data_IF_895617703571
#
_entry.id   IF_895617703571
#
_cell.length_a   1.000
_cell.length_b   1.000
_cell.length_c   1.000
_cell.angle_alpha   90.00
_cell.angle_beta   90.00
_cell.angle_gamma   90.00
#
_symmetry.space_group_name_H-M   'P 1'
#
loop_
_entity.id
_entity.type
_entity.pdbx_description
1 polymer ?
#
# COMPACT_ATOMS: atom_id res chain seq x y z
N UNK A 1 12.20 21.87 -2.80
CA UNK A 1 12.62 20.65 -3.90
C UNK A 1 11.22 20.59 -4.61
N UNK A 2 11.21 20.63 -5.89
CA UNK A 2 10.57 20.21 -6.65
C UNK A 2 10.93 19.23 -7.58
N UNK A 3 10.50 18.11 -8.14
CA UNK A 3 11.51 16.94 -9.69
C UNK A 3 12.45 16.54 -8.93
N UNK A 4 11.91 15.87 -7.66
CA UNK A 4 13.25 14.41 -7.14
C UNK A 4 12.80 13.64 -7.95
N UNK A 5 13.86 12.75 -9.05
CA UNK A 5 13.28 11.49 -9.67
C UNK A 5 13.14 10.68 -9.27
N UNK A 6 12.08 9.98 -9.21
CA UNK A 6 11.72 8.30 -8.21
C UNK A 6 11.97 7.05 -9.59
N UNK A 7 12.02 6.23 -8.81
CA UNK A 7 12.28 4.78 -9.47
C UNK A 7 10.80 4.34 -8.78
N UNK A 8 9.51 4.17 -9.25
CA UNK A 8 8.64 3.96 -8.73
C UNK A 8 8.25 2.10 -9.41
N UNK A 9 8.11 1.47 -8.43
CA UNK A 9 7.59 -0.52 -8.98
C UNK A 9 6.59 -0.77 -8.26
N UNK A 10 5.60 -1.03 -9.15
CA UNK A 10 4.42 -0.90 -8.75
C UNK A 10 3.81 -2.24 -9.55
N UNK A 11 2.88 -2.96 -8.80
CA UNK A 11 1.93 -4.21 -9.42
C UNK A 11 1.38 -4.67 -8.36
N UNK A 12 0.94 -6.32 -8.75
CA UNK A 12 -0.30 -6.80 -7.66
C UNK A 12 0.77 -7.55 -6.75
N UNK A 13 0.61 -8.16 -5.40
CA UNK A 13 1.09 -9.03 -4.85
C UNK A 13 2.38 -9.98 -5.77
N UNK A 14 3.31 -10.74 -5.45
CA UNK A 14 3.58 -12.46 -5.85
C UNK A 14 4.44 -12.00 -7.79
N UNK A 15 4.06 -11.11 -8.05
CA UNK A 15 4.71 -10.70 -9.58
C UNK A 15 6.59 -10.26 -9.41
N UNK A 16 7.21 -10.78 -8.09
CA UNK A 16 8.57 -10.54 -8.24
C UNK A 16 9.06 -8.88 -7.74
N UNK A 17 8.31 -7.91 -7.47
CA UNK A 17 8.60 -6.33 -7.60
C UNK A 17 9.83 -6.20 -6.53
N UNK A 18 9.71 -6.79 -5.34
CA UNK A 18 11.35 -6.84 -4.39
C UNK A 18 12.17 -7.16 -4.72
N UNK A 19 11.98 -8.80 -5.59
CA UNK A 19 13.74 -9.05 -5.87
C UNK A 19 13.73 -8.16 -7.46
N UNK A 20 13.20 -7.63 -8.17
CA UNK A 20 13.50 -6.82 -8.97
C UNK A 20 13.88 -5.07 -8.51
N UNK A 21 13.12 -4.99 -7.22
CA UNK A 21 13.83 -3.60 -6.86
C UNK A 21 15.26 -3.81 -6.44
N UNK A 22 15.40 -4.93 -5.58
CA UNK A 22 16.67 -4.98 -4.91
C UNK A 22 17.96 -5.41 -5.96
N UNK A 23 17.72 -5.93 -7.52
CA UNK A 23 18.28 -6.15 -8.85
C UNK A 23 18.68 -4.48 -8.78
N UNK A 24 17.69 -3.59 -9.15
CA UNK A 24 17.59 -2.15 -9.81
C UNK A 24 18.61 -1.53 -8.48
N UNK A 25 18.56 -1.78 -7.12
CA UNK A 25 19.29 -0.67 -6.18
C UNK A 25 20.59 -1.37 -5.90
N UNK A 26 21.06 -2.25 -6.30
CA UNK A 26 22.57 -2.78 -7.27
C UNK A 26 23.05 -2.23 -7.50
N UNK A 27 22.88 -2.80 -9.30
CA UNK A 27 22.88 -1.72 -10.33
C UNK A 27 23.02 -0.89 -10.51
N UNK A 28 21.87 0.54 -9.79
CA UNK A 28 22.15 1.94 -9.68
C UNK A 28 22.76 2.67 -8.34
N UNK A 29 23.03 1.88 -7.37
CA UNK A 29 23.55 2.73 -6.49
C UNK A 29 22.95 3.41 -5.51
N UNK A 30 21.17 2.41 -5.40
CA UNK A 30 20.02 3.10 -4.72
C UNK A 30 19.65 2.55 -3.59
N UNK A 31 18.56 2.80 -3.12
CA UNK A 31 17.94 2.86 -1.59
C UNK A 31 16.25 2.26 -2.21
N UNK A 32 16.02 1.59 -0.92
CA UNK A 32 14.69 0.81 -1.58
C UNK A 32 13.34 2.05 -0.06
N UNK A 33 12.29 2.11 -0.76
CA UNK A 33 11.35 3.12 0.15
C UNK A 33 10.11 1.78 -0.13
N UNK A 34 9.88 1.60 0.59
CA UNK A 34 8.78 0.53 1.04
C UNK A 34 7.36 1.32 0.76
N UNK A 35 6.11 1.12 -0.05
CA UNK A 35 5.29 1.33 -0.07
C UNK A 35 4.16 0.55 -0.23
N UNK A 36 4.33 -0.27 0.89
CA UNK A 36 3.39 -1.62 1.63
C UNK A 36 2.76 -1.25 3.03
N UNK A 37 1.35 -1.29 2.89
CA UNK A 37 0.89 -0.81 4.07
C UNK A 37 1.02 -1.85 5.41
N UNK A 38 1.36 -3.14 5.24
CA UNK A 38 1.86 -4.11 6.47
C UNK A 38 3.08 -4.75 6.72
N UNK A 39 4.19 -4.18 5.94
CA UNK A 39 6.03 -4.14 6.05
C UNK A 39 5.78 -3.25 6.90
N UNK A 40 5.18 -2.03 7.28
CA UNK A 40 5.66 -1.22 8.61
C UNK A 40 5.67 -2.09 9.83
N UNK A 41 5.17 -3.03 10.26
CA UNK A 41 4.16 -3.65 11.42
C UNK A 41 5.45 -4.60 11.49
N UNK A 42 5.99 -4.16 13.00
CA UNK A 42 6.95 -4.94 14.10
C UNK A 42 6.57 -6.27 14.00
N UNK A 43 7.58 -7.49 13.51
CA UNK A 43 7.23 -8.54 14.28
C UNK A 43 5.80 -9.42 13.01
N UNK A 44 5.18 -8.53 12.20
CA UNK A 44 4.35 -9.30 11.11
C UNK A 44 5.36 -9.45 9.57
N UNK A 45 6.07 -10.54 9.92
CA UNK A 45 7.09 -10.75 8.97
C UNK A 45 6.91 -11.95 8.09
N UNK A 46 6.19 -12.94 8.36
CA UNK A 46 5.86 -14.14 7.58
C UNK A 46 5.07 -13.62 7.09
N UNK A 47 3.53 -13.62 7.40
CA UNK A 47 2.52 -13.15 6.94
C UNK A 47 2.20 -12.48 5.76
N UNK A 48 3.31 -11.28 5.50
CA UNK A 48 3.26 -10.30 5.09
C UNK A 48 4.68 -10.23 4.21
N UNK A 49 4.73 -11.42 3.77
CA UNK A 49 6.05 -11.67 3.14
C UNK A 49 7.29 -10.41 3.29
N UNK A 50 7.36 -10.21 4.50
CA UNK A 50 8.78 -8.74 4.52
C UNK A 50 10.23 -9.77 4.11
N UNK A 51 10.76 -8.71 3.28
CA UNK A 51 12.02 -9.24 2.88
C UNK A 51 12.77 -9.27 4.02
N UNK A 52 13.48 -10.48 3.97
CA UNK A 52 14.22 -11.21 5.36
C UNK A 52 15.67 -10.14 5.01
N UNK A 53 16.58 -10.45 5.94
CA UNK A 53 18.30 -9.12 5.57
C UNK A 53 19.10 -10.30 4.85
N UNK A 54 18.80 -11.03 4.41
CA UNK A 54 19.65 -11.93 3.60
C UNK A 54 18.79 -11.89 2.08
N UNK A 55 17.47 -11.36 1.89
CA UNK A 55 16.76 -11.25 0.98
C UNK A 55 17.03 -9.71 0.32
N UNK A 56 17.35 -8.60 1.22
CA UNK A 56 17.47 -7.51 1.38
C UNK A 56 19.17 -7.22 0.71
N UNK A 57 19.69 -7.87 0.69
CA UNK A 57 21.13 -8.49 0.37
C UNK A 57 22.03 -7.22 0.25
N UNK A 58 22.16 -6.62 1.38
CA UNK A 58 22.80 -5.53 1.51
C UNK A 58 21.91 -4.31 1.14
N UNK A 59 20.90 -4.33 0.45
CA UNK A 59 20.13 -2.98 0.09
C UNK A 59 19.22 -2.52 1.43
N UNK A 60 19.37 -1.07 1.62
CA UNK A 60 18.92 -0.54 2.82
C UNK A 60 17.27 -0.43 2.05
N UNK A 61 16.24 -1.01 3.29
CA UNK A 61 14.89 -0.40 2.99
C UNK A 61 14.36 0.37 4.08
N UNK A 62 13.93 1.20 3.85
CA UNK A 62 12.75 2.38 4.40
C UNK A 62 11.73 1.84 4.49
N UNK A 63 10.83 2.47 5.26
CA UNK A 63 9.64 2.04 5.86
C UNK A 63 9.00 0.75 5.68
N UNK A 64 10.08 -0.14 6.41
CA UNK A 64 9.85 -1.66 7.07
C UNK A 64 10.22 -1.15 8.35
N UNK A 65 8.83 -1.93 9.34
CA UNK A 65 9.53 -2.29 10.80
C UNK A 65 9.29 -1.37 11.97
N UNK A 66 8.54 0.04 11.54
CA UNK A 66 8.20 1.24 12.13
C UNK A 66 7.27 1.51 12.97
N UNK A 67 6.24 0.25 13.42
CA UNK A 67 5.63 0.98 14.29
C UNK A 67 5.51 -1.00 14.83
N UNK A 68 4.63 -1.10 16.11
CA UNK A 68 4.04 -1.71 16.46
C UNK A 68 2.31 -2.21 16.03
N UNK A 69 1.87 -3.64 15.97
CA UNK A 69 0.57 -4.04 15.53
C UNK A 69 -0.57 -3.53 16.28
N UNK A 70 -0.20 -2.23 17.08
CA UNK A 70 -1.28 -1.97 17.80
C UNK A 70 -1.10 -0.21 17.43
N UNK A 71 -0.33 -0.26 17.11
CA UNK A 71 -0.15 1.45 16.34
C UNK A 71 -1.03 1.76 15.18
N UNK A 72 -1.49 2.91 15.25
CA UNK A 72 -2.04 3.19 14.33
C UNK A 72 -1.06 3.96 12.82
N UNK A 73 -1.11 3.31 11.46
CA UNK A 73 -0.32 3.84 10.43
C UNK A 73 -1.41 3.57 9.50
N UNK A 74 -1.52 5.28 8.27
CA UNK A 74 -2.45 5.63 7.93
C UNK A 74 -1.72 6.01 6.81
N UNK A 75 -2.51 6.60 5.90
CA UNK A 75 -1.63 6.78 4.46
C UNK A 75 -1.12 8.06 4.56
N UNK A 76 -1.32 9.26 5.36
CA UNK A 76 -1.27 10.40 5.85
C UNK A 76 0.34 10.26 6.56
N UNK A 77 0.79 9.47 7.75
CA UNK A 77 1.31 9.23 8.58
C UNK A 77 2.98 8.17 6.91
N UNK A 78 2.54 7.64 6.28
CA UNK A 78 3.48 7.03 5.49
C UNK A 78 4.24 8.20 4.25
N UNK A 79 2.81 8.80 3.81
CA UNK A 79 3.36 10.80 2.86
C UNK A 79 4.32 11.16 3.61
N UNK A 80 4.25 11.60 5.21
CA UNK A 80 5.46 12.23 5.84
C UNK A 80 6.74 11.84 5.96
N UNK A 81 6.62 10.51 6.56
CA UNK A 81 7.59 9.18 6.40
C UNK A 81 8.22 9.33 5.40
N UNK A 82 7.77 8.90 4.35
CA UNK A 82 8.39 8.23 2.82
C UNK A 82 8.83 10.00 2.22
N UNK A 83 8.21 11.41 2.41
CA UNK A 83 8.50 12.35 1.49
C UNK A 83 10.57 12.84 2.45
N UNK A 84 9.71 12.71 3.78
CA UNK A 84 11.27 12.84 4.72
C UNK A 84 12.66 11.98 4.46
N UNK A 85 12.35 10.54 4.47
CA UNK A 85 13.24 9.70 3.68
C UNK A 85 13.72 9.99 2.25
N UNK A 86 12.62 10.25 1.27
CA UNK A 86 13.19 10.34 0.10
C UNK A 86 14.23 10.98 0.20
N UNK A 87 13.44 12.61 0.32
CA UNK A 87 14.69 13.91 1.16
C UNK A 87 15.95 13.31 1.36
N UNK A 88 16.22 12.77 2.31
CA UNK A 88 17.22 12.55 3.12
C UNK A 88 18.06 11.30 2.13
N UNK A 89 17.81 10.46 1.27
CA UNK A 89 18.33 9.73 0.00
C UNK A 89 19.29 10.63 -0.77
N UNK A 90 17.91 11.60 -1.18
CA UNK A 90 18.67 12.43 -2.46
C UNK A 90 19.33 13.19 -1.83
N UNK A 91 19.33 13.88 -0.77
CA UNK A 91 20.37 14.66 -0.19
C UNK A 91 22.06 13.72 -0.37
N UNK A 92 21.91 12.23 -0.37
CA UNK A 92 23.10 11.45 0.40
C UNK A 92 23.58 11.30 -1.26
N UNK A 93 23.17 11.57 -1.78
CA UNK A 93 23.12 11.33 -3.58
C UNK A 93 22.76 10.25 -4.00
N UNK A 94 22.06 9.12 -3.79
CA UNK A 94 21.21 7.68 -3.64
C UNK A 94 20.27 8.19 -4.32
N UNK A 95 20.52 6.98 -5.64
CA UNK A 95 19.35 6.51 -6.09
C UNK A 95 18.11 6.29 -5.37
N UNK A 96 16.67 6.35 -5.57
CA UNK A 96 15.58 6.29 -4.87
C UNK A 96 14.66 5.19 -5.93
N UNK A 97 14.42 4.19 -5.04
CA UNK A 97 13.34 3.12 -5.68
C UNK A 97 12.19 2.60 -4.76
N UNK A 98 10.65 3.29 -5.31
CA UNK A 98 9.88 3.33 -4.14
C UNK A 98 9.15 1.97 -4.88
N UNK A 99 8.54 1.04 -3.69
CA UNK A 99 8.03 -0.14 -4.35
C UNK A 99 7.16 -0.91 -3.83
N UNK A 100 6.20 -1.05 -3.93
CA UNK A 100 4.73 -1.31 -3.22
C UNK A 100 3.92 -1.80 -4.01
N UNK A 101 2.58 -2.27 -3.33
CA UNK A 101 1.59 -2.67 -4.23
C UNK A 101 0.03 -1.96 -3.54
N UNK A 102 0.29 -1.29 -2.45
CA UNK A 102 -0.41 -0.69 -1.98
C UNK A 102 -0.83 1.02 -3.06
N UNK A 103 -1.66 0.85 -3.83
CA UNK A 103 -2.02 2.26 -4.30
C UNK A 103 -2.48 3.36 -4.33
N UNK A 104 -2.99 3.32 -2.93
CA UNK A 104 -3.85 4.72 -2.27
C UNK A 104 -2.00 5.07 -1.70
N UNK A 105 -1.40 4.25 -1.31
CA UNK A 105 0.61 5.35 -0.79
C UNK A 105 1.22 5.63 -2.18
N UNK A 106 0.99 4.74 -2.81
CA UNK A 106 2.10 5.21 -4.57
C UNK A 106 0.71 6.80 -5.05
N UNK A 107 -0.26 6.44 -4.92
CA UNK A 107 -1.08 7.55 -5.48
C UNK A 107 -0.74 9.03 -4.52
N UNK A 108 -0.85 8.75 -2.95
CA UNK A 108 -0.58 9.76 -2.04
C UNK A 108 0.39 10.96 -1.64
N UNK A 109 1.99 9.26 -2.23
CA UNK A 109 3.26 10.36 -2.55
C UNK A 109 3.38 10.84 -3.98
N UNK A 110 2.49 10.44 -4.70
CA UNK A 110 3.21 11.28 -5.99
C UNK A 110 2.53 12.55 -6.58
N UNK A 111 1.07 12.48 -5.91
CA UNK A 111 0.21 13.19 -6.16
C UNK A 111 -0.39 14.42 -5.19
N UNK A 112 -0.14 14.23 -3.87
CA UNK A 112 -0.55 14.57 -2.60
C UNK A 112 -1.84 13.93 -1.96
N UNK A 113 -2.07 14.41 -0.73
CA UNK A 113 -3.48 14.34 -0.55
C UNK A 113 -4.08 15.55 0.00
N UNK A 114 -5.54 15.07 -0.36
CA UNK A 114 -6.32 16.44 0.26
C UNK A 114 -6.18 16.20 2.03
N UNK A 115 -5.87 17.23 1.91
CA UNK A 115 -5.93 17.64 3.73
C UNK A 115 -7.13 18.35 4.29
N UNK A 116 -7.26 18.10 5.54
CA UNK A 116 -8.42 18.64 6.53
C UNK A 116 -8.11 18.51 7.64
N UNK A 117 -8.68 19.25 8.39
CA UNK A 117 -8.42 19.38 10.01
C UNK A 117 -9.16 17.93 10.16
N UNK A 118 -8.37 17.70 11.73
CA UNK A 118 -8.66 16.55 12.19
C UNK A 118 -9.93 16.34 12.33
N UNK A 119 -10.76 15.14 12.40
CA UNK A 119 -11.94 15.17 12.62
C UNK A 119 -12.72 15.07 13.85
N UNK A 120 -13.64 16.27 14.36
CA UNK A 120 -13.97 16.06 16.03
C UNK A 120 -14.09 14.76 16.39
N UNK A 121 -14.37 14.90 18.07
CA UNK A 121 -14.31 13.20 18.54
C UNK A 121 -16.17 13.38 18.34
N UNK A 122 -16.52 14.29 18.89
CA UNK A 122 -18.08 14.43 18.35
C UNK A 122 -19.07 13.53 17.31
N UNK A 123 -18.12 14.03 16.39
CA UNK A 123 -18.65 13.48 14.96
C UNK A 123 -18.48 11.68 15.19
N UNK A 124 -17.14 12.03 15.50
CA UNK A 124 -16.72 10.41 15.54
C UNK A 124 -17.46 9.26 16.27
N UNK A 125 -17.73 9.83 17.30
CA UNK A 125 -18.77 9.25 18.46
C UNK A 125 -20.56 8.87 17.46
N UNK A 126 -20.90 10.48 17.36
CA UNK A 126 -22.39 10.09 16.15
C UNK A 126 -21.77 9.42 15.55
N UNK A 127 -21.00 8.85 14.28
CA UNK A 127 -21.20 8.12 13.56
C UNK A 127 -21.08 6.30 14.04
N UNK A 128 -20.29 6.41 15.29
CA UNK A 128 -20.27 4.76 15.89
C UNK A 128 -21.47 5.09 16.77
N UNK A 129 -22.52 5.51 16.93
CA UNK A 129 -23.44 5.23 17.75
C UNK A 129 -24.66 4.81 16.92
N UNK A 130 -24.65 5.35 15.80
CA UNK A 130 -25.28 5.38 14.82
C UNK A 130 -25.38 3.95 13.95
N UNK A 131 -23.83 3.49 14.00
CA UNK A 131 -23.33 1.90 13.76
C UNK A 131 -23.70 1.39 14.25
N UNK A 132 -23.82 1.26 15.94
CA UNK A 132 -23.91 0.29 16.92
C UNK A 132 -25.52 0.15 16.38
N UNK A 133 -26.35 1.35 16.32
CA UNK A 133 -28.06 0.82 16.32
C UNK A 133 -28.11 0.05 15.00
N UNK A 134 -28.08 0.60 14.21
CA UNK A 134 -28.48 0.49 12.98
C UNK A 134 -27.75 -0.35 11.80
N UNK A 135 -26.08 -0.45 12.08
CA UNK A 135 -25.54 -1.12 11.61
C UNK A 135 -24.96 -0.34 10.03
N UNK A 136 -24.18 -0.83 9.26
CA UNK A 136 -23.91 -0.49 7.67
C UNK A 136 -24.88 0.01 6.90
N UNK A 137 -25.94 -0.91 7.21
CA UNK A 137 -27.21 -0.32 6.36
C UNK A 137 -27.37 1.30 6.47
N UNK A 138 -27.64 1.18 8.06
CA UNK A 138 -27.76 2.79 8.43
C UNK A 138 -26.96 3.50 8.26
N UNK A 139 -25.98 3.33 8.01
CA UNK A 139 -25.04 4.19 7.94
C UNK A 139 -24.69 4.91 6.39
N UNK A 140 -25.42 3.89 5.43
CA UNK A 140 -25.03 4.23 4.38
C UNK A 140 -26.45 4.74 3.87
N UNK A 141 -27.09 4.44 4.73
CA UNK A 141 -29.09 5.07 4.52
C UNK A 141 -28.63 6.91 4.45
N UNK A 142 -27.91 6.87 6.04
CA UNK A 142 -27.59 8.39 6.47
C UNK A 142 -26.91 8.68 5.62
N UNK A 143 -26.00 8.10 4.92
CA UNK A 143 -24.79 9.20 3.79
C UNK A 143 -25.89 9.45 2.05
N UNK A 144 -27.02 8.58 2.26
CA UNK A 144 -27.69 8.90 0.89
C UNK A 144 -28.80 10.05 1.10
N UNK A 145 -29.15 10.01 2.46
CA UNK A 145 -30.37 11.39 2.58
C UNK A 145 -29.22 12.71 2.54
N UNK A 146 -27.71 12.64 3.32
CA UNK A 146 -27.08 14.30 3.35
C UNK A 146 -26.30 14.60 2.44
N UNK A 147 -25.40 13.29 2.04
CA UNK A 147 -24.85 13.39 0.76
C UNK A 147 -24.55 12.60 -0.36
N UNK A 148 -26.06 12.46 -0.98
CA UNK A 148 -26.58 11.83 -2.30
C UNK A 148 -25.49 11.98 -3.49
N UNK A 149 -24.11 12.61 -3.18
CA UNK A 149 -23.26 12.42 -4.78
C UNK A 149 -22.39 11.67 -4.09
N UNK A 150 -21.67 11.51 -3.03
CA UNK A 150 -21.39 10.52 -2.48
C UNK A 150 -21.19 9.24 -2.76
N UNK A 151 -22.94 9.35 -1.95
CA UNK A 151 -23.44 7.99 -2.16
C UNK A 151 -23.30 7.09 -3.56
N UNK A 152 -23.86 7.87 -3.89
CA UNK A 152 -24.03 7.36 -5.63
C UNK A 152 -22.70 6.33 -6.11
N UNK A 153 -21.56 6.55 -5.68
CA UNK A 153 -20.13 6.39 -6.01
C UNK A 153 -19.48 4.96 -4.67
N UNK A 154 -20.28 5.09 -3.90
CA UNK A 154 -19.94 4.30 -2.80
C UNK A 154 -20.93 2.67 -2.57
N UNK A 155 -19.96 1.78 -2.72
CA UNK A 155 -21.45 0.31 -2.74
C UNK A 155 -21.58 0.52 -1.05
N UNK A 156 -22.99 -0.01 -1.02
CA UNK A 156 -23.71 0.14 0.11
C UNK A 156 -23.05 -0.56 1.24
N UNK A 157 -22.08 -1.78 0.87
CA UNK A 157 -21.67 -1.96 1.71
C UNK A 157 -19.64 -2.07 2.29
N UNK A 158 -19.48 -0.86 1.79
CA UNK A 158 -18.50 0.03 1.90
C UNK A 158 -17.85 0.99 2.93
N UNK A 159 -18.11 0.26 4.32
CA UNK A 159 -18.08 0.72 5.73
C UNK A 159 -17.22 1.99 6.04
N UNK A 160 -15.80 1.59 5.13
CA UNK A 160 -14.69 2.39 5.58
C UNK A 160 -14.95 3.50 4.62
N UNK A 161 -15.63 3.58 2.95
CA UNK A 161 -15.68 4.71 2.49
C UNK A 161 -17.09 5.24 3.15
N UNK A 162 -18.15 4.85 3.18
CA UNK A 162 -19.14 5.55 3.91
C UNK A 162 -18.65 6.16 5.52
N UNK A 163 -17.82 5.61 5.90
CA UNK A 163 -17.84 6.91 7.53
C UNK A 163 -17.12 7.67 6.90
N UNK A 164 -15.77 7.61 6.05
CA UNK A 164 -15.26 8.61 5.45
C UNK A 164 -15.78 9.77 4.49
N UNK A 165 -17.06 9.36 4.51
CA UNK A 165 -17.86 10.50 3.19
C UNK A 165 -18.56 11.19 4.41
N UNK A 166 -19.31 10.77 5.40
CA UNK A 166 -19.92 11.17 6.54
C UNK A 166 -19.01 12.10 7.35
N UNK A 167 -17.90 11.48 7.56
CA UNK A 167 -17.11 12.55 8.69
C UNK A 167 -16.80 13.48 7.79
N UNK A 168 -16.33 13.51 6.35
CA UNK A 168 -16.42 14.92 5.70
C UNK A 168 -17.42 15.81 5.86
N UNK A 169 -18.36 15.21 5.10
CA UNK A 169 -19.58 15.74 5.27
C UNK A 169 -20.42 16.66 6.65
N UNK A 170 -20.21 15.69 7.56
CA UNK A 170 -20.39 16.71 8.75
C UNK A 170 -19.89 17.73 9.50
N UNK A 171 -18.31 17.44 9.02
CA UNK A 171 -17.72 18.74 9.28
C UNK A 171 -17.55 20.23 8.42
N UNK A 172 -17.52 19.86 7.14
CA UNK A 172 -17.42 20.45 6.14
C UNK A 172 -18.93 21.52 5.43
N UNK A 173 -19.79 20.28 5.62
CA UNK A 173 -21.33 20.76 4.92
C UNK A 173 -20.57 20.67 3.29
N UNK A 174 -19.65 19.85 2.63
CA UNK A 174 -19.81 19.63 1.43
C UNK A 174 -18.96 18.46 0.88
N UNK A 175 -19.18 17.58 0.01
CA UNK A 175 -18.93 16.38 -0.46
C UNK A 175 -17.74 15.94 -0.63
N UNK A 176 -17.36 14.86 -0.22
CA UNK A 176 -15.67 14.71 -0.22
C UNK A 176 -15.34 14.51 -1.75
N UNK A 177 -16.39 14.41 -2.53
CA UNK A 177 -16.34 14.24 -4.13
C UNK A 177 -15.81 15.93 -4.42
N UNK A 178 -16.28 17.21 -4.14
CA UNK A 178 -16.04 18.11 -4.19
C UNK A 178 -14.47 18.45 -4.13
N UNK A 179 -14.15 18.06 -2.71
CA UNK A 179 -12.72 17.93 -2.30
C UNK A 179 -11.69 17.33 -3.45
N UNK A 180 -12.36 15.97 -3.89
CA UNK A 180 -10.83 15.46 -4.90
C UNK A 180 -10.93 15.96 -6.33
N UNK A 181 -12.44 16.59 -6.21
CA UNK A 181 -11.95 16.88 -7.80
C UNK A 181 -11.27 18.21 -7.52
N UNK A 182 -11.30 19.59 -6.39
CA UNK A 182 -10.90 20.73 -6.10
C UNK A 182 -8.98 20.27 -6.06
N UNK A 183 -8.88 19.33 -5.11
CA UNK A 183 -7.47 18.81 -5.12
C UNK A 183 -6.99 18.21 -6.25
N UNK A 184 -7.79 17.69 -7.26
CA UNK A 184 -7.03 17.04 -8.34
C UNK A 184 -5.99 15.89 -8.37
N UNK A 185 -5.40 16.02 -7.07
CA UNK A 185 -3.83 15.25 -7.36
C UNK A 185 -2.66 15.98 -7.94
N UNK A 186 -2.90 17.09 -8.09
CA UNK A 186 -2.33 17.99 -9.02
C UNK A 186 -0.90 18.46 -8.15
N UNK A 187 -0.29 17.62 -7.17
CA UNK A 187 0.70 18.60 -6.79
C UNK A 187 1.79 17.31 -7.17
N UNK A 188 2.37 17.59 -7.64
CA UNK A 188 3.95 17.33 -8.58
C UNK A 188 5.05 17.21 -7.90
N UNK A 189 5.50 17.20 -6.95
CA UNK A 189 6.84 16.93 -5.81
C UNK A 189 7.58 16.03 -6.20
N UNK A 190 7.62 15.41 -6.83
CA UNK A 190 8.13 14.07 -8.01
C UNK A 190 8.84 13.78 -8.84
N UNK A 191 9.48 13.71 -9.90
CA UNK A 191 9.12 13.02 -10.96
C UNK A 191 9.87 11.72 -11.08
N UNK A 192 8.45 11.00 -11.83
CA UNK A 192 8.63 9.22 -10.77
C UNK A 192 8.54 8.92 -12.68
N UNK A 193 9.53 7.62 -12.33
CA UNK A 193 9.58 6.70 -13.80
C UNK A 193 8.10 5.42 -13.01
N UNK A 194 7.48 5.34 -13.78
CA UNK A 194 6.36 4.22 -13.29
C UNK A 194 7.06 2.98 -13.89
N UNK A 195 6.95 1.80 -13.17
CA UNK A 195 7.12 0.52 -13.71
C UNK A 195 6.17 -0.33 -13.27
N UNK A 196 5.40 -1.05 -14.18
CA UNK A 196 4.58 -1.95 -13.44
C UNK A 196 5.00 -3.34 -13.95
N UNK A 197 4.81 -4.28 -13.19
CA UNK A 197 5.15 -5.52 -12.90
C UNK A 197 3.81 -6.38 -13.22
N UNK A 198 3.59 -7.35 -14.86
CA UNK A 198 1.91 -7.79 -14.32
C UNK A 198 2.94 -9.39 -15.25
N UNK A 199 1.99 -10.48 -14.75
CA UNK A 199 2.25 -11.81 -15.49
C UNK A 199 0.89 -12.43 -15.74
N UNK A 200 0.70 -13.84 -16.64
CA UNK A 200 -0.76 -14.20 -16.60
C UNK A 200 -0.81 -14.76 -15.21
N UNK A 201 -2.51 -14.58 -15.50
CA UNK A 201 -3.24 -14.78 -14.51
C UNK A 201 -3.42 -16.22 -13.07
N UNK A 202 -2.53 -17.25 -14.51
CA UNK A 202 -2.69 -18.53 -14.26
C UNK A 202 -1.56 -18.95 -13.21
N UNK A 203 -0.44 -17.90 -14.13
CA UNK A 203 0.91 -17.95 -13.21
C UNK A 203 0.87 -17.07 -11.84
N UNK A 204 0.46 -15.87 -11.97
CA UNK A 204 -0.03 -15.34 -10.83
C UNK A 204 -0.55 -16.47 -9.71
N UNK A 205 -1.89 -16.84 -9.88
CA UNK A 205 -2.45 -17.93 -8.63
C UNK A 205 -2.00 -18.94 -8.57
N UNK A 206 -0.98 -19.79 -9.10
CA UNK A 206 -0.08 -20.62 -9.08
C UNK A 206 1.10 -20.18 -7.92
N UNK A 207 1.47 -18.94 -8.40
CA UNK A 207 2.97 -18.36 -7.32
C UNK A 207 2.27 -17.73 -6.14
N UNK A 208 0.55 -17.99 -5.70
CA UNK A 208 0.18 -16.95 -5.00
C UNK A 208 -0.41 -18.34 -3.94
N UNK A 209 -0.39 -19.19 -4.05
CA UNK A 209 -0.59 -20.67 -3.57
C UNK A 209 0.47 -21.37 -3.54
N UNK A 210 1.39 -21.31 -4.28
CA UNK A 210 2.72 -21.57 -3.27
C UNK A 210 3.61 -21.50 -2.39
N UNK A 211 3.53 -19.86 -2.29
CA UNK A 211 3.42 -18.62 -1.86
C UNK A 211 3.23 -19.03 -0.20
N UNK A 212 1.51 -19.05 0.22
CA UNK A 212 0.99 -19.39 0.73
C UNK A 212 1.48 -20.48 2.07
N UNK A 213 1.43 -21.57 0.91
CA UNK A 213 2.46 -22.94 1.58
C UNK A 213 3.27 -22.76 2.00
N UNK A 214 4.61 -22.27 1.71
CA UNK A 214 5.60 -21.77 1.85
C UNK A 214 5.79 -20.62 3.01
N UNK A 215 4.08 -19.64 3.55
CA UNK A 215 4.77 -19.38 4.33
C UNK A 215 3.61 -20.04 6.05
N UNK A 216 3.28 -21.19 5.49
CA UNK A 216 3.06 -21.70 6.42
C UNK A 216 4.00 -22.67 6.86
N UNK A 217 4.53 -23.64 6.04
CA UNK A 217 6.17 -24.02 6.24
C UNK A 217 6.96 -23.33 7.25
N UNK A 218 6.59 -21.94 6.84
CA UNK A 218 7.92 -21.31 7.56
C UNK A 218 7.55 -20.49 8.89
N UNK A 219 6.63 -21.30 9.81
CA UNK A 219 5.61 -21.02 10.68
C UNK A 219 5.33 -19.55 10.75
N UNK A 220 4.35 -19.53 9.84
CA UNK A 220 3.43 -18.49 9.87
C UNK A 220 1.94 -18.35 10.99
N UNK A 221 1.79 -19.88 11.23
CA UNK A 221 0.88 -20.16 12.76
C UNK A 221 1.41 -19.54 13.83
N UNK A 222 2.72 -20.04 13.81
CA UNK A 222 3.25 -19.42 15.37
C UNK A 222 3.54 -18.00 15.75
N UNK A 223 4.10 -17.45 14.12
CA UNK A 223 4.19 -16.04 14.48
C UNK A 223 2.69 -15.61 14.86
N UNK A 224 1.35 -16.12 14.44
CA UNK A 224 -0.12 -14.95 14.84
C UNK A 224 0.03 -15.65 16.00
N UNK A 225 0.35 -16.60 16.75
CA UNK A 225 0.19 -17.31 17.84
C UNK A 225 0.96 -16.35 18.63
N UNK A 226 2.44 -16.14 18.62
CA UNK A 226 3.74 -15.18 19.26
C UNK A 226 2.53 -13.85 19.77
N UNK A 227 1.96 -13.28 18.13
CA UNK A 227 1.51 -11.83 18.04
C UNK A 227 0.54 -11.93 19.37
N UNK A 228 -0.59 -12.76 19.35
CA UNK A 228 -1.64 -13.37 20.16
C UNK A 228 -1.19 -12.95 21.17
N UNK A 229 -0.06 -14.03 22.21
CA UNK A 229 0.38 -14.04 23.21
C UNK A 229 1.05 -12.96 23.86
N UNK A 230 1.50 -11.88 22.99
CA UNK A 230 2.06 -10.42 23.39
C UNK A 230 0.66 -9.70 23.31
N UNK A 231 -0.34 -10.02 23.39
CA UNK A 231 -0.98 -9.34 23.64
C UNK A 231 -2.23 -8.05 22.69
N UNK A 232 -1.96 -8.27 21.52
CA UNK A 232 -2.20 -7.86 20.55
C UNK A 232 -3.82 -8.36 20.38
N UNK A 233 -4.31 -7.42 20.42
CA UNK A 233 -6.00 -7.98 20.21
C UNK A 233 -6.35 -8.51 18.40
N UNK A 234 -6.82 -9.47 18.11
CA UNK A 234 -7.47 -9.83 17.25
C UNK A 234 -8.10 -8.55 16.73
N UNK A 235 -8.67 -7.80 17.25
CA UNK A 235 -9.68 -6.44 16.64
C UNK A 235 -8.82 -5.18 15.71
N UNK A 236 -7.56 -5.44 16.29
CA UNK A 236 -6.59 -4.62 15.81
C UNK A 236 -6.55 -4.43 14.45
N UNK A 237 -6.26 -3.29 13.36
CA UNK A 237 -6.56 -3.22 12.12
C UNK A 237 -5.36 -4.02 11.64
N UNK A 238 -4.24 -4.20 12.08
CA UNK A 238 -3.00 -5.29 11.71
C UNK A 238 -3.30 -6.23 11.43
N UNK A 239 -4.07 -6.92 12.87
CA UNK A 239 -4.22 -8.32 12.80
C UNK A 239 -5.62 -8.55 12.04
N UNK A 240 -6.33 -7.45 11.72
CA UNK A 240 -7.35 -7.98 10.83
C UNK A 240 -6.81 -7.95 9.14
N UNK A 241 -5.37 -7.99 8.89
CA UNK A 241 -5.10 -8.38 7.89
C UNK A 241 -4.94 -9.70 6.81
N UNK A 242 -5.03 -9.71 5.15
CA UNK A 242 -5.06 -11.00 4.68
C UNK A 242 -3.62 -11.68 5.41
N UNK A 243 -4.42 -13.14 5.77
CA UNK A 243 -3.41 -13.98 6.02
C UNK A 243 -3.74 -14.22 7.84
N UNK A 244 -3.46 -13.36 8.52
CA UNK A 244 -3.82 -13.24 10.05
C UNK A 244 -4.76 -13.53 10.54
N UNK A 245 -5.93 -12.49 10.08
CA UNK A 245 -7.20 -12.76 10.48
C UNK A 245 -7.83 -14.43 10.14
N UNK A 246 -7.59 -15.00 8.94
CA UNK A 246 -7.83 -16.20 8.33
C UNK A 246 -7.08 -17.45 9.78
N UNK A 247 -5.76 -17.06 10.40
CA UNK A 247 -5.22 -17.90 11.15
C UNK A 247 -5.58 -17.38 12.43
N UNK A 248 -6.11 -16.34 12.71
CA UNK A 248 -6.54 -15.92 13.91
C UNK A 248 -8.27 -16.89 14.15
N UNK A 249 -8.69 -17.22 13.60
CA UNK A 249 -10.04 -17.60 12.89
C UNK A 249 -9.61 -19.40 13.37
N UNK A 250 -8.57 -20.26 13.03
CA UNK A 250 -8.22 -21.22 13.26
C UNK A 250 -7.89 -21.35 14.54
N UNK A 251 -6.94 -20.34 15.02
CA UNK A 251 -6.78 -20.56 16.59
C UNK A 251 -7.65 -20.51 17.65
N UNK A 252 -8.95 -19.35 16.74
CA UNK A 252 -10.06 -19.80 17.62
C UNK A 252 -10.84 -21.09 17.60
N UNK A 253 -10.57 -22.11 16.82
CA UNK A 253 -11.10 -23.05 16.54
C UNK A 253 -12.39 -22.96 15.89
N UNK A 254 -12.57 -21.76 15.02
CA UNK A 254 -13.89 -21.56 14.42
C UNK A 254 -13.82 -22.03 13.13
N UNK A 255 -12.18 -22.25 12.59
CA UNK A 255 -12.39 -22.90 11.21
C UNK A 255 -11.28 -24.46 11.38
N UNK A 256 -11.13 -24.94 10.50
CA UNK A 256 -9.84 -25.73 10.16
C UNK A 256 -8.61 -25.04 9.43
N UNK A 257 -7.23 -25.68 9.84
CA UNK A 257 -6.45 -25.32 9.11
C UNK A 257 -6.55 -25.10 7.58
N UNK A 258 -6.96 -25.77 6.55
CA UNK A 258 -6.80 -26.23 5.89
C UNK A 258 -7.64 -25.01 4.83
N UNK A 259 -9.18 -24.87 5.42
CA UNK A 259 -10.17 -24.09 5.44
C UNK A 259 -9.31 -22.54 5.47
N UNK A 260 -8.26 -22.30 6.89
CA UNK A 260 -7.58 -21.05 7.15
C UNK A 260 -6.92 -20.52 5.45
N UNK A 261 -5.79 -21.94 5.25
CA UNK A 261 -5.28 -21.44 3.95
C UNK A 261 -5.88 -21.49 2.71
N UNK A 262 -6.74 -22.43 2.44
CA UNK A 262 -7.91 -22.33 0.96
C UNK A 262 -8.21 -20.79 1.12
N UNK A 263 -8.54 -19.91 2.67
CA UNK A 263 -9.33 -18.70 2.14
C UNK A 263 -8.48 -17.79 2.40
N UNK A 264 -7.01 -18.03 2.81
CA UNK A 264 -5.52 -17.20 2.24
C UNK A 264 -5.68 -16.84 0.78
N UNK A 265 -5.24 -18.27 0.19
CA UNK A 265 -5.13 -18.74 -1.11
C UNK A 265 -6.68 -17.71 -1.91
N UNK A 266 -7.60 -17.96 -1.77
CA UNK A 266 -8.56 -17.07 -2.00
C UNK A 266 -8.32 -15.78 -1.90
N UNK A 267 -8.08 -15.13 -0.96
CA UNK A 267 -8.51 -13.81 -1.05
C UNK A 267 -7.20 -12.58 -1.44
N UNK A 268 -5.81 -13.75 -1.46
CA UNK A 268 -5.05 -13.12 -1.62
C UNK A 268 -4.92 -12.76 -3.44
N UNK A 269 -5.50 -13.89 -3.58
CA UNK A 269 -6.05 -13.65 -5.43
C UNK A 269 -6.95 -12.76 -5.39
N UNK A 270 -7.73 -12.27 -4.71
CA UNK A 270 -8.85 -11.37 -4.92
C UNK A 270 -8.04 -10.15 -4.58
N UNK A 271 -7.23 -9.97 -4.05
CA UNK A 271 -6.31 -8.47 -3.59
C UNK A 271 -5.49 -8.44 -4.76
N UNK A 272 -4.88 -9.33 -5.47
CA UNK A 272 -3.99 -8.91 -6.59
C UNK A 272 -4.70 -9.23 -7.40
N UNK A 273 -5.93 -9.13 -8.34
CA UNK A 273 -7.10 -8.63 -8.71
C UNK A 273 -6.99 -6.90 -8.53
N UNK A 274 -7.53 -6.93 -7.13
CA UNK A 274 -8.11 -5.45 -6.82
C UNK A 274 -6.65 -4.56 -7.17
N UNK A 275 -5.34 -4.84 -6.81
CA UNK A 275 -4.05 -4.07 -7.25
C UNK A 275 -4.30 -3.80 -8.61
N UNK A 276 -3.86 -4.96 -9.79
CA UNK A 276 -3.84 -4.93 -10.83
C UNK A 276 -5.39 -3.80 -11.49
N UNK A 277 -6.09 -4.23 -10.97
CA UNK A 277 -6.83 -2.92 -11.70
C UNK A 277 -7.06 -2.15 -10.61
N UNK A 278 -6.68 -1.29 -9.95
CA UNK A 278 -6.39 0.31 -9.63
C UNK A 278 -5.23 0.46 -10.57
N UNK A 279 -3.64 0.10 -10.64
CA UNK A 279 -2.84 0.18 -11.27
C UNK A 279 -2.94 0.27 -12.86
N UNK A 280 -3.83 -0.42 -13.24
CA UNK A 280 -4.31 -0.49 -14.77
C UNK A 280 -5.03 0.92 -14.98
N UNK A 281 -5.40 1.59 -13.79
CA UNK A 281 -6.06 3.30 -14.28
C UNK A 281 -5.40 4.35 -13.90
N UNK A 282 -4.04 3.89 -13.82
CA UNK A 282 -2.85 5.22 -13.40
C UNK A 282 -1.95 5.16 -14.88
N UNK A 283 -2.01 6.42 -15.72
CA UNK A 283 -1.77 6.75 -16.77
C UNK A 283 -0.07 6.39 -16.10
N UNK A 284 0.86 6.75 -17.47
CA UNK A 284 2.52 6.59 -17.60
C UNK A 284 2.75 5.83 -17.02
N UNK A 285 1.96 4.15 -16.62
CA UNK A 285 2.76 3.12 -15.75
C UNK A 285 3.33 2.25 -17.36
N UNK A 286 4.98 2.19 -17.54
CA UNK A 286 5.56 1.11 -18.27
C UNK A 286 5.39 -0.33 -17.54
N UNK A 287 4.67 -0.92 -18.83
CA UNK A 287 4.17 -2.20 -18.00
C UNK A 287 5.15 -3.18 -18.82
N UNK A 288 5.72 -4.07 -18.03
CA UNK A 288 6.53 -5.65 -18.07
C UNK A 288 5.44 -6.60 -17.73
N UNK A 289 5.52 -7.48 -19.04
CA UNK A 289 5.03 -8.66 -18.76
C UNK A 289 6.19 -10.00 -18.01
N UNK A 290 5.41 -11.12 -17.40
CA UNK A 290 6.21 -12.05 -17.09
C UNK A 290 6.36 -12.96 -18.02
N UNK A 291 7.51 -13.86 -18.51
CA UNK A 291 8.77 -13.42 -18.20
C UNK A 291 9.88 -11.87 -18.33
N UNK A 292 9.48 -11.17 -17.62
CA UNK A 292 10.08 -10.22 -17.99
C UNK A 292 11.50 -10.02 -18.28
N UNK A 293 12.42 -9.25 -19.05
CA UNK A 293 14.04 -9.05 -19.12
C UNK A 293 14.04 -8.19 -18.27
N UNK A 294 15.25 -8.72 -17.74
CA UNK A 294 15.67 -6.99 -16.13
C UNK A 294 16.60 -6.59 -17.20
N UNK A 295 17.25 -7.26 -18.17
CA UNK A 295 18.14 -5.88 -19.00
C UNK A 295 17.35 -4.65 -19.58
N UNK A 296 16.19 -4.77 -20.16
CA UNK A 296 15.44 -4.26 -20.43
C UNK A 296 14.90 -2.93 -19.45
N UNK A 297 14.52 -3.57 -18.31
CA UNK A 297 14.08 -2.84 -17.17
C UNK A 297 15.36 -1.62 -16.96
N UNK A 298 16.23 -2.21 -16.85
CA UNK A 298 17.55 -1.50 -15.97
C UNK A 298 18.08 -0.69 -17.05
N UNK A 299 18.01 -1.10 -18.37
CA UNK A 299 18.44 -0.11 -19.35
C UNK A 299 17.34 1.42 -19.61
N UNK A 300 15.74 1.28 -19.46
CA UNK A 300 14.88 2.23 -19.11
C UNK A 300 15.34 2.88 -17.87
N UNK A 301 15.47 2.60 -16.94
CA UNK A 301 16.02 2.63 -15.34
C UNK A 301 17.57 4.11 -15.76
N UNK A 302 18.53 3.72 -16.41
CA UNK A 302 19.74 4.08 -16.76
C UNK A 302 19.22 5.04 -17.71
N UNK A 303 18.76 5.18 -18.98
CA UNK A 303 18.54 6.31 -19.88
C UNK A 303 17.28 7.37 -19.07
N UNK A 304 16.36 7.32 -17.93
CA UNK A 304 15.74 7.93 -16.94
C UNK A 304 16.75 8.89 -16.00
N UNK A 305 17.66 8.00 -15.77
CA UNK A 305 18.83 8.56 -14.90
C UNK A 305 19.73 9.86 -15.26
N UNK A 306 19.65 9.34 -16.56
CA UNK A 306 20.82 10.05 -17.05
C UNK A 306 20.25 11.44 -17.94
N UNK A 307 19.01 11.29 -18.05
CA UNK A 307 18.33 12.44 -18.42
C UNK A 307 18.21 13.25 -17.84
N UNK A 308 17.59 12.78 -16.58
CA UNK A 308 18.09 14.00 -15.37
C UNK A 308 18.52 14.47 -14.66
N UNK A 309 20.36 13.63 -14.77
CA UNK A 309 21.68 14.69 -14.65
C UNK A 309 21.92 15.55 -15.67
N UNK A 310 21.67 15.55 -17.16
CA UNK A 310 21.63 16.50 -18.40
C UNK A 310 20.87 17.60 -17.89
N UNK A 311 19.61 17.52 -17.78
CA UNK A 311 19.07 18.70 -17.13
C UNK A 311 19.06 19.46 -16.43
N UNK A 312 20.27 19.12 -15.01
CA UNK A 312 20.41 19.71 -13.73
C UNK A 312 21.83 20.36 -14.41
N UNK A 313 22.64 20.19 -14.97
CA UNK A 313 23.71 20.97 -15.83
C UNK A 313 23.09 21.76 -16.46
N UNK A 314 22.14 22.26 -17.26
CA UNK A 314 22.33 23.21 -18.07
C UNK A 314 21.25 24.20 -17.19
N UNK A 315 20.00 24.04 -15.96
CA UNK A 315 20.29 24.57 -15.01
C UNK A 315 21.23 25.50 -14.33
N UNK A 316 22.11 24.86 -14.15
CA UNK A 316 23.24 25.51 -13.16
C UNK A 316 24.38 26.44 -14.09
N UNK A 317 24.39 26.52 -15.18
CA UNK A 317 24.58 27.12 -16.22
C UNK A 317 24.24 28.03 -16.85
N UNK A 318 23.10 28.84 -16.02
CA UNK A 318 22.06 29.71 -16.35
C UNK A 318 22.16 31.25 -15.04
#
# INVERSE_FOLDING_TARGET
MKNIPLIVLVGPTATGKSKMAIYLAKQIGGEIVSADSMLVYKGMDIGTAKPTQIERDGIKHHLIDLVNPDETFNVARFRALASKVIKEIYLNNKRIIVVGGTGLYIKALLYGLFSHPPIPNEISEKIKKIEKEKGQKGLFSWLSDIDPESAKNIHPNDRIRTIRALEIFLMTGRSIKEFHKEHAFKENYYDPLLIGLWMDKKLLYKRIEERTDEMIEKGFVDEVKYLLAKGYNPELPSMKALGYRQIIKYLQKEISLDKAIHLIKRDTKRYAKRQFTWFKKVSGINWFYYPYNKGNILKMVKEFINQKREGRQDERSD
#
